data_IF_617433286722
#
_entry.id   IF_617433286722
#
_cell.length_a   1.000
_cell.length_b   1.000
_cell.length_c   1.000
_cell.angle_alpha   90.00
_cell.angle_beta   90.00
_cell.angle_gamma   90.00
#
_symmetry.space_group_name_H-M   'P 1'
#
loop_
_entity.id
_entity.type
_entity.pdbx_description
1 polymer ?
#
# COMPACT_ATOMS: atom_id res chain seq x y z
N UNK A 1 -17.99 -16.35 38.39
CA UNK A 1 -18.43 -15.88 36.89
C UNK A 1 -17.69 -14.15 37.11
N UNK A 2 -16.53 -14.48 36.24
CA UNK A 2 -15.42 -12.87 36.39
C UNK A 2 -14.72 -12.78 35.07
N UNK A 3 -15.23 -11.34 35.00
CA UNK A 3 -13.85 -11.19 33.92
C UNK A 3 -14.18 -11.68 32.13
N UNK A 4 -15.17 -10.93 31.52
CA UNK A 4 -15.10 -10.73 30.02
C UNK A 4 -15.07 -9.39 29.59
N UNK A 5 -14.54 -8.09 30.42
CA UNK A 5 -14.30 -7.07 30.72
C UNK A 5 -12.93 -6.38 30.26
N UNK A 6 -12.50 -6.80 29.25
CA UNK A 6 -11.26 -6.71 28.78
C UNK A 6 -10.70 -6.56 27.15
N UNK A 7 -11.32 -6.05 26.13
CA UNK A 7 -11.07 -6.41 25.14
C UNK A 7 -11.56 -4.96 23.84
N UNK A 8 -11.89 -4.03 24.85
CA UNK A 8 -12.05 -2.95 24.09
C UNK A 8 -10.57 -2.51 23.52
N UNK A 9 -10.12 -2.68 22.39
CA UNK A 9 -8.86 -2.02 21.80
C UNK A 9 -9.53 -0.32 21.79
N UNK A 10 -8.39 0.99 21.90
CA UNK A 10 -9.25 2.12 21.92
C UNK A 10 -9.66 2.21 20.33
N UNK A 11 -10.62 2.91 20.41
CA UNK A 11 -11.07 2.89 18.97
C UNK A 11 -10.35 3.75 18.11
N UNK A 12 -8.85 4.53 18.64
CA UNK A 12 -7.99 5.19 17.93
C UNK A 12 -6.33 4.72 17.62
N UNK A 13 -6.33 2.94 17.76
CA UNK A 13 -6.19 2.06 17.21
C UNK A 13 -5.58 1.79 15.69
N UNK A 14 -5.03 3.03 15.13
CA UNK A 14 -4.86 2.70 13.95
C UNK A 14 -3.72 1.42 12.88
N UNK A 15 -4.52 0.56 12.53
CA UNK A 15 -3.15 -0.49 12.24
C UNK A 15 -2.71 -0.31 10.92
N UNK A 16 -2.59 1.12 10.24
CA UNK A 16 -1.52 1.82 9.42
C UNK A 16 -0.21 1.67 10.25
N UNK A 17 -0.25 1.95 11.70
CA UNK A 17 0.78 2.57 12.24
C UNK A 17 2.11 0.98 12.51
N UNK A 18 1.24 0.09 12.15
CA UNK A 18 1.99 -1.30 12.28
C UNK A 18 3.06 -1.13 10.68
N UNK A 19 2.07 -0.76 9.52
CA UNK A 19 2.35 -1.27 8.79
C UNK A 19 4.21 -1.02 8.21
N UNK A 20 4.95 -0.41 8.84
CA UNK A 20 6.48 0.36 8.63
C UNK A 20 7.49 -0.51 8.87
N UNK A 21 6.56 -1.37 10.30
CA UNK A 21 7.70 -2.72 10.73
C UNK A 21 7.43 -3.61 9.51
N UNK A 22 7.19 -3.28 8.50
CA UNK A 22 6.78 -4.74 7.53
C UNK A 22 7.44 -3.99 5.94
N UNK A 23 7.36 -2.67 6.20
CA UNK A 23 7.81 -1.53 5.02
C UNK A 23 9.62 -2.47 4.34
N UNK A 24 10.61 -3.04 5.13
CA UNK A 24 11.87 -3.61 4.72
C UNK A 24 11.36 -4.84 3.93
N UNK A 25 10.30 -5.72 4.15
CA UNK A 25 9.82 -6.83 4.05
C UNK A 25 9.08 -6.53 2.45
N UNK A 26 8.20 -5.51 2.41
CA UNK A 26 7.88 -4.96 1.14
C UNK A 26 8.17 -4.44 -0.17
N UNK A 27 9.37 -4.01 0.36
CA UNK A 27 10.66 -3.26 -0.35
C UNK A 27 11.47 -4.09 -1.00
N UNK A 28 11.28 -5.79 -0.80
CA UNK A 28 11.95 -6.65 -1.48
C UNK A 28 11.40 -7.14 -2.68
N UNK A 29 10.24 -6.57 -2.74
CA UNK A 29 8.99 -7.25 -4.28
C UNK A 29 8.27 -6.06 -5.12
N UNK A 30 8.71 -4.78 -3.96
CA UNK A 30 7.51 -3.68 -4.70
C UNK A 30 8.02 -3.40 -5.94
N UNK A 31 9.83 -3.04 -5.60
CA UNK A 31 10.04 -2.33 -6.86
C UNK A 31 10.49 -3.37 -8.16
N UNK A 32 10.25 -4.53 -8.01
CA UNK A 32 10.70 -5.11 -8.78
C UNK A 32 9.28 -6.09 -9.77
N UNK A 33 7.86 -5.51 -8.62
CA UNK A 33 6.82 -5.61 -9.56
C UNK A 33 6.74 -4.58 -10.48
N UNK A 34 6.90 -3.32 -10.05
CA UNK A 34 7.07 -2.55 -11.06
C UNK A 34 7.76 -2.69 -11.88
N UNK A 35 8.69 -3.09 -12.08
CA UNK A 35 10.11 -2.87 -13.17
C UNK A 35 9.26 -4.36 -14.41
N UNK A 36 8.64 -5.08 -13.48
CA UNK A 36 8.35 -6.55 -14.66
C UNK A 36 6.94 -5.91 -15.23
N UNK A 37 6.23 -5.72 -14.31
CA UNK A 37 4.65 -5.56 -15.22
C UNK A 37 4.62 -4.42 -15.55
N UNK A 38 3.59 -4.73 -16.89
CA UNK A 38 3.76 -2.73 -17.39
C UNK A 38 2.14 -2.74 -17.53
N UNK A 39 2.09 -1.60 -16.54
CA UNK A 39 0.70 -1.16 -16.16
C UNK A 39 -0.13 -0.81 -17.24
N UNK A 40 -1.68 -0.43 -17.59
CA UNK A 40 -2.57 0.17 -18.23
C UNK A 40 -3.65 0.99 -17.20
N UNK A 41 -4.43 1.71 -17.36
CA UNK A 41 -5.17 2.77 -16.67
C UNK A 41 -6.41 2.69 -17.34
N UNK A 42 -7.45 2.80 -17.24
CA UNK A 42 -9.19 3.91 -17.52
C UNK A 42 -8.27 5.57 -17.57
N UNK A 43 -9.03 6.34 -17.84
CA UNK A 43 -8.93 7.74 -17.76
C UNK A 43 -9.07 7.71 -16.43
N UNK A 44 -9.93 7.10 -15.48
CA UNK A 44 -9.74 7.62 -13.94
C UNK A 44 -9.10 7.61 -13.27
N UNK A 45 -7.94 6.68 -13.65
CA UNK A 45 -6.89 5.90 -12.84
C UNK A 45 -5.72 6.88 -12.89
N UNK A 46 -5.65 7.64 -13.44
CA UNK A 46 -4.80 8.40 -14.46
C UNK A 46 -3.43 8.67 -13.26
N UNK A 47 -3.93 9.65 -12.28
CA UNK A 47 -3.40 10.03 -11.29
C UNK A 47 -3.02 9.11 -10.57
N UNK A 48 -3.08 7.67 -10.15
CA UNK A 48 -2.22 6.68 -9.66
C UNK A 48 -1.26 5.56 -10.40
N UNK A 49 -1.99 6.04 -11.71
CA UNK A 49 -0.77 5.43 -12.83
C UNK A 49 0.37 6.79 -12.90
N UNK A 50 0.32 7.73 -12.40
CA UNK A 50 1.30 9.04 -12.65
C UNK A 50 2.23 8.53 -11.42
N UNK A 51 1.98 8.33 -10.61
CA UNK A 51 2.31 7.98 -8.65
C UNK A 51 2.89 6.72 -9.26
N UNK A 52 2.62 5.65 -9.53
CA UNK A 52 3.21 4.48 -10.06
C UNK A 52 4.89 4.31 -10.67
N UNK A 53 4.59 5.47 -11.91
CA UNK A 53 5.44 5.63 -12.96
C UNK A 53 6.51 6.46 -12.42
N UNK A 54 6.24 7.57 -11.53
CA UNK A 54 7.06 8.11 -10.27
C UNK A 54 7.86 7.41 -9.46
N UNK A 55 7.36 6.13 -8.86
CA UNK A 55 7.63 5.72 -7.97
C UNK A 55 8.93 4.58 -8.60
N UNK A 56 8.15 4.15 -9.83
CA UNK A 56 8.83 3.33 -10.72
C UNK A 56 9.97 3.72 -10.82
N UNK A 57 10.47 5.47 -11.24
CA UNK A 57 11.65 6.07 -11.87
C UNK A 57 12.41 6.42 -10.78
N UNK A 58 12.25 7.04 -9.06
CA UNK A 58 12.69 6.95 -7.86
C UNK A 58 13.95 5.75 -7.64
N UNK A 59 12.51 4.52 -7.62
CA UNK A 59 13.19 3.13 -7.39
C UNK A 59 14.60 2.85 -8.60
N UNK A 60 14.62 3.22 -9.81
CA UNK A 60 15.26 2.91 -10.47
C UNK A 60 16.71 3.74 -10.41
N UNK A 61 16.88 5.05 -9.84
CA UNK A 61 17.24 6.40 -10.03
C UNK A 61 17.87 6.35 -8.25
N UNK A 62 17.56 5.48 -7.21
CA UNK A 62 17.90 5.54 -5.85
C UNK A 62 17.77 6.77 -5.11
N UNK A 63 16.73 7.33 -5.34
CA UNK A 63 16.23 8.67 -5.04
C UNK A 63 15.22 8.11 -3.75
N UNK A 64 15.96 8.84 -2.39
CA UNK A 64 15.28 8.71 -1.29
C UNK A 64 13.75 8.89 -0.96
N UNK A 65 13.71 10.48 -1.23
CA UNK A 65 12.74 10.88 -1.26
C UNK A 65 11.48 11.46 -2.15
N UNK A 66 10.29 11.48 -1.70
CA UNK A 66 8.96 11.55 -2.46
C UNK A 66 9.11 13.07 -2.97
N UNK A 67 9.10 13.50 -4.38
CA UNK A 67 8.96 14.95 -4.33
C UNK A 67 7.77 15.91 -3.93
N UNK A 68 7.50 16.74 -3.57
CA UNK A 68 6.69 17.75 -2.88
C UNK A 68 5.52 17.51 -4.12
N UNK A 69 5.95 17.58 -5.28
CA UNK A 69 5.07 17.87 -6.48
C UNK A 69 3.81 16.55 -6.69
N UNK A 70 4.04 15.29 -5.78
CA UNK A 70 3.35 14.29 -6.00
C UNK A 70 2.06 13.97 -5.24
N UNK A 71 0.97 14.06 -6.70
CA UNK A 71 0.08 13.66 -6.33
C UNK A 71 -0.82 12.58 -5.17
N UNK A 72 -1.43 13.21 -4.69
CA UNK A 72 -2.27 12.07 -3.26
C UNK A 72 -3.61 11.99 -3.88
N UNK A 73 -4.25 12.59 -4.94
CA UNK A 73 -5.26 12.83 -5.15
C UNK A 73 -6.59 11.53 -5.29
N UNK A 74 -5.26 10.20 -5.41
CA UNK A 74 -5.82 8.67 -5.36
C UNK A 74 -6.19 8.51 -4.13
N UNK A 75 -5.45 8.86 -3.01
CA UNK A 75 -5.64 8.08 -1.93
C UNK A 75 -6.78 8.33 -1.00
N UNK A 76 -7.22 7.46 -0.63
CA UNK A 76 -8.18 7.68 0.53
C UNK A 76 -7.60 8.33 2.19
N UNK A 77 -8.51 9.39 2.49
CA UNK A 77 -8.42 10.00 3.51
C UNK A 77 -7.55 9.73 4.78
N UNK A 78 -7.96 8.25 5.16
CA UNK A 78 -7.21 7.54 5.94
C UNK A 78 -5.87 7.49 5.91
N UNK A 79 -4.87 7.54 5.04
CA UNK A 79 -3.53 7.43 4.42
C UNK A 79 -3.31 9.68 4.87
N UNK A 80 -3.81 10.36 4.77
CA UNK A 80 -3.19 11.16 5.15
C UNK A 80 -2.30 11.58 5.85
N UNK A 81 -2.44 11.28 7.09
CA UNK A 81 -2.31 11.76 8.52
C UNK A 81 -0.91 10.36 8.72
N UNK A 82 -0.62 9.90 8.07
CA UNK A 82 0.66 8.97 7.76
C UNK A 82 1.74 9.68 6.62
N UNK A 83 1.18 9.78 5.88
CA UNK A 83 1.92 9.99 4.38
C UNK A 83 1.93 11.47 4.85
N UNK A 84 1.63 12.51 5.02
CA UNK A 84 1.71 13.83 5.34
C UNK A 84 2.47 13.98 6.64
N UNK A 85 3.97 14.80 6.78
CA UNK A 85 4.80 14.81 7.66
C UNK A 85 5.14 16.07 7.61
N UNK A 86 5.85 16.57 8.18
CA UNK A 86 5.70 18.17 9.02
C UNK A 86 7.52 18.23 7.98
N UNK A 87 8.36 16.92 7.50
CA UNK A 87 9.52 16.98 6.29
C UNK A 87 9.05 17.10 5.47
N UNK A 88 7.70 17.27 4.79
CA UNK A 88 7.52 16.25 3.78
C UNK A 88 6.55 15.09 3.51
N UNK A 89 6.67 14.23 2.74
CA UNK A 89 6.05 12.85 2.22
C UNK A 89 6.92 12.05 2.67
N UNK A 90 6.11 11.29 3.70
CA UNK A 90 6.72 9.78 3.93
C UNK A 90 6.48 9.29 2.86
N UNK A 91 7.69 8.58 2.67
CA UNK A 91 8.00 7.60 1.57
C UNK A 91 7.25 6.02 1.67
N UNK A 92 7.17 5.50 2.85
CA UNK A 92 6.62 4.35 3.64
C UNK A 92 5.57 4.46 2.96
N UNK A 93 4.83 5.09 3.35
CA UNK A 93 3.36 5.48 4.03
C UNK A 93 2.80 5.66 2.27
N UNK A 94 3.19 6.62 1.89
CA UNK A 94 2.94 6.73 0.04
C UNK A 94 3.37 5.51 -0.60
N UNK A 95 4.11 5.12 -0.35
CA UNK A 95 4.08 3.64 -1.13
C UNK A 95 3.34 2.26 -0.90
N UNK A 96 3.05 2.54 0.48
CA UNK A 96 2.00 1.43 0.99
C UNK A 96 0.44 1.77 0.55
N UNK A 97 0.10 3.27 0.27
CA UNK A 97 -1.34 3.78 -0.45
C UNK A 97 -1.47 3.63 -1.67
N UNK A 98 -0.19 3.74 -2.40
CA UNK A 98 0.03 3.58 -3.98
C UNK A 98 -0.33 1.64 -3.92
N UNK A 99 0.22 0.84 -3.75
CA UNK A 99 -0.11 -0.04 -3.46
C UNK A 99 -1.36 -0.84 -3.09
N UNK A 100 -2.07 -0.29 -2.16
CA UNK A 100 -3.13 -0.43 -1.81
C UNK A 100 -3.88 0.08 -2.78
N UNK A 101 -3.89 1.11 -3.39
CA UNK A 101 -4.99 2.01 -4.55
C UNK A 101 -4.85 0.94 -5.67
N UNK A 102 -3.59 0.65 -5.97
CA UNK A 102 -3.14 -0.55 -7.06
C UNK A 102 -4.36 -1.83 -7.07
N UNK A 103 -3.96 -2.53 -5.88
CA UNK A 103 -4.78 -3.62 -5.52
C UNK A 103 -6.45 -2.84 -5.90
N UNK A 104 -6.84 -2.14 -5.37
CA UNK A 104 -8.65 -1.97 -5.56
C UNK A 104 -8.55 -1.32 -7.21
N UNK A 105 -8.05 -0.59 -8.00
CA UNK A 105 -7.66 -0.88 -9.66
C UNK A 105 -8.04 -1.87 -10.35
N UNK A 106 -6.56 -2.79 -9.90
CA UNK A 106 -6.70 -3.76 -10.55
C UNK A 106 -8.04 -4.96 -10.42
N UNK A 107 -8.82 -4.76 -8.79
CA UNK A 107 -9.70 -5.42 -8.83
C UNK A 107 -11.36 -4.47 -9.07
N UNK A 108 -11.39 -3.90 -9.37
CA UNK A 108 -12.50 -2.52 -10.01
C UNK A 108 -12.64 -3.32 -11.85
N UNK A 109 -11.17 -3.47 -11.98
CA UNK A 109 -10.94 -3.31 -13.59
C UNK A 109 -10.45 -1.99 -14.05
N UNK A 110 -10.22 -1.04 -13.42
CA UNK A 110 -10.02 0.53 -14.11
C UNK A 110 -7.95 0.61 -14.45
N UNK A 111 -7.80 -0.71 -13.69
CA UNK A 111 -5.83 -0.65 -14.28
C UNK A 111 -6.26 -2.59 -14.37
N UNK A 112 -4.67 -2.71 -15.19
CA UNK A 112 -4.65 -4.00 -15.82
C UNK A 112 -3.20 -4.15 -16.27
N UNK A 113 -2.76 -5.52 -16.38
CA UNK A 113 -1.51 -5.53 -16.87
C UNK A 113 -1.50 -6.20 -18.34
N UNK A 114 -0.56 -5.40 -19.13
CA UNK A 114 -0.39 -6.06 -20.66
C UNK A 114 -0.13 -7.15 -20.15
N UNK A 115 -0.57 -8.05 -21.56
CA UNK A 115 -0.41 -9.80 -21.51
C UNK A 115 -1.08 -10.48 -20.17
N UNK A 116 -1.58 -10.29 -19.35
CA UNK A 116 -2.32 -10.76 -18.23
C UNK A 116 -3.55 -11.45 -18.86
N UNK A 117 -3.52 -13.01 -19.26
CA UNK A 117 -4.78 -13.60 -19.10
C UNK A 117 -5.21 -14.59 -18.02
N UNK A 118 -4.16 -14.10 -16.92
CA UNK A 118 -3.88 -14.75 -15.50
C UNK A 118 -4.13 -13.72 -14.42
N UNK A 119 -5.12 -13.83 -14.06
CA UNK A 119 -5.24 -13.15 -12.30
C UNK A 119 -4.94 -14.62 -11.63
N UNK A 120 -3.82 -15.25 -11.08
CA UNK A 120 -3.90 -16.02 -10.43
C UNK A 120 -3.13 -15.71 -9.22
N UNK A 121 -2.02 -15.67 -10.11
CA UNK A 121 -0.37 -15.14 -9.08
C UNK A 121 -0.27 -13.93 -8.40
N UNK A 122 -1.16 -13.04 -8.72
CA UNK A 122 -0.81 -11.40 -7.57
C UNK A 122 -1.38 -11.71 -6.17
N UNK A 123 -2.43 -12.50 -5.84
CA UNK A 123 -2.60 -12.80 -4.44
C UNK A 123 -2.14 -13.77 -3.39
N UNK A 124 -1.14 -14.35 -3.81
CA UNK A 124 0.03 -15.02 -3.47
C UNK A 124 1.16 -13.84 -3.30
N UNK A 125 1.33 -12.70 -3.91
CA UNK A 125 2.65 -11.86 -3.27
C UNK A 125 1.91 -10.67 -2.17
N UNK A 126 0.86 -10.46 -2.38
CA UNK A 126 0.28 -9.81 -1.17
C UNK A 126 0.09 -10.56 0.12
N UNK A 127 -0.23 -10.01 0.93
CA UNK A 127 -0.10 -10.70 2.80
C UNK A 127 -1.34 -11.27 2.79
N UNK A 128 -1.49 -12.94 2.46
CA UNK A 128 -2.31 -13.80 2.23
C UNK A 128 -3.21 -13.24 3.65
N UNK A 129 -4.53 -13.06 3.16
CA UNK A 129 -5.79 -12.76 4.43
C UNK A 129 -5.63 -13.46 5.73
N UNK A 130 -5.27 -15.06 5.62
CA UNK A 130 -4.71 -15.40 6.82
C UNK A 130 -4.01 -14.86 7.29
N UNK A 131 -2.45 -14.24 6.97
CA UNK A 131 -1.74 -13.95 7.63
C UNK A 131 -2.12 -12.42 8.41
N UNK A 132 -2.74 -11.93 7.74
CA UNK A 132 -3.53 -10.40 8.00
C UNK A 132 -4.49 -10.56 8.79
N UNK A 133 -5.33 -11.98 8.83
CA UNK A 133 -6.25 -11.85 10.40
C UNK A 133 -5.00 -12.71 11.19
N UNK A 134 -4.13 -12.98 11.24
CA UNK A 134 -3.33 -14.17 11.95
C UNK A 134 -1.94 -12.40 12.75
N UNK A 135 -1.91 -11.59 12.47
CA UNK A 135 -1.39 -10.41 12.52
C UNK A 135 -2.44 -9.45 13.27
N UNK A 136 -3.79 -9.31 12.88
CA UNK A 136 -4.93 -9.03 14.06
C UNK A 136 -4.98 -9.39 15.18
N UNK A 137 -4.72 -10.85 15.04
CA UNK A 137 -4.62 -11.92 16.21
C UNK A 137 -3.68 -11.70 17.22
N UNK A 138 -2.35 -11.74 16.90
CA UNK A 138 -1.49 -11.66 17.67
C UNK A 138 -1.35 -10.35 18.04
N UNK A 139 -1.82 -8.75 17.66
CA UNK A 139 -1.13 -7.63 17.84
C UNK A 139 -2.85 -7.62 19.03
N UNK A 140 -3.69 -9.01 19.46
CA UNK A 140 -4.43 -8.85 20.62
C UNK A 140 -4.09 -9.16 21.64
N UNK A 141 -2.85 -9.70 22.42
CA UNK A 141 -2.03 -9.84 23.33
C UNK A 141 -0.22 -9.54 23.37
N UNK A 142 -0.63 -8.26 23.66
CA UNK A 142 0.17 -7.39 24.23
C UNK A 142 -0.41 -6.17 25.29
#
# INVERSE_FOLDING_TARGET
MEQAEELARPAEFDYLDLLDNHYGHFRKFAPRLLRTYVFKTSKASHTLFQALEMLKEINQTGKRKIPETASMDFLKSKWFKHVMKENGIDRHYYEFGIFSELCNHLRSGDMWVVGSRQYKDFEEYLLPQEKWKELKEKNKFH
#
